data_IF_054640643399
#
_entry.id   IF_054640643399
#
_cell.length_a   1.000
_cell.length_b   1.000
_cell.length_c   1.000
_cell.angle_alpha   90.00
_cell.angle_beta   90.00
_cell.angle_gamma   90.00
#
_symmetry.space_group_name_H-M   'P 1'
#
loop_
_entity.id
_entity.type
_entity.pdbx_description
1 polymer ?
#
# COMPACT_ATOMS: atom_id res chain seq x y z
N UNK A 1 -3.31 8.75 -29.85
CA UNK A 1 -4.08 9.21 -28.69
C UNK A 1 -4.30 7.98 -27.79
N UNK A 2 -4.86 6.99 -28.22
CA UNK A 2 -5.11 5.96 -27.21
C UNK A 2 -4.16 5.68 -26.44
N UNK A 3 -2.84 5.16 -27.23
CA UNK A 3 -1.72 4.64 -26.82
C UNK A 3 -1.06 5.61 -25.56
N UNK A 4 -1.24 6.40 -26.03
CA UNK A 4 -0.58 7.69 -24.68
C UNK A 4 -1.38 7.48 -23.41
N UNK A 5 -2.95 7.62 -23.51
CA UNK A 5 -3.42 7.38 -22.58
C UNK A 5 -3.66 5.85 -21.77
N UNK A 6 -3.16 5.25 -22.46
CA UNK A 6 -2.86 3.75 -21.96
C UNK A 6 -1.68 4.04 -21.18
N UNK A 7 -0.45 4.58 -21.77
CA UNK A 7 0.57 5.00 -20.84
C UNK A 7 0.06 5.35 -19.45
N UNK A 8 -0.60 6.41 -19.81
CA UNK A 8 -0.44 6.83 -18.66
C UNK A 8 -1.31 6.74 -17.16
N UNK A 9 -2.46 5.74 -17.61
CA UNK A 9 -3.01 4.69 -16.84
C UNK A 9 -2.21 3.77 -15.79
N UNK A 10 -1.51 3.02 -16.56
CA UNK A 10 -0.66 2.09 -15.72
C UNK A 10 0.35 2.42 -15.21
N UNK A 11 1.03 3.74 -15.51
CA UNK A 11 1.73 4.42 -14.89
C UNK A 11 1.40 5.08 -13.77
N UNK A 12 0.29 5.59 -13.76
CA UNK A 12 -1.32 5.92 -12.64
C UNK A 12 -0.96 4.84 -11.62
N UNK A 13 -1.32 3.54 -12.04
CA UNK A 13 -1.35 2.47 -10.85
C UNK A 13 -0.02 2.38 -10.52
N UNK A 14 1.01 2.14 -11.19
CA UNK A 14 2.06 1.55 -10.24
C UNK A 14 2.61 2.96 -9.07
N UNK A 15 2.52 4.17 -9.82
CA UNK A 15 2.52 5.26 -8.49
C UNK A 15 1.78 4.90 -7.55
N UNK A 16 0.21 4.91 -7.80
CA UNK A 16 -0.49 4.21 -6.42
C UNK A 16 -0.34 2.90 -5.81
N UNK A 17 0.23 2.27 -6.44
CA UNK A 17 0.76 0.87 -5.54
C UNK A 17 1.63 1.76 -5.04
N UNK A 18 3.00 1.81 -5.33
CA UNK A 18 4.19 2.20 -4.45
C UNK A 18 3.94 3.42 -3.41
N UNK A 19 2.92 4.16 -3.75
CA UNK A 19 2.52 5.04 -2.83
C UNK A 19 1.98 4.67 -1.32
N UNK A 20 0.91 3.98 -1.81
CA UNK A 20 -0.18 2.74 -0.62
C UNK A 20 0.81 1.82 -0.32
N UNK A 21 2.33 1.53 -0.75
CA UNK A 21 2.85 0.51 -0.42
C UNK A 21 3.76 1.13 0.89
N UNK A 22 4.34 2.29 -0.08
CA UNK A 22 5.02 2.92 1.10
C UNK A 22 4.68 3.77 2.14
N UNK A 23 3.32 4.56 2.09
CA UNK A 23 2.66 5.53 3.20
C UNK A 23 2.10 4.35 4.01
N UNK A 24 1.31 3.45 3.75
CA UNK A 24 0.70 2.55 4.41
C UNK A 24 1.46 1.50 4.99
N UNK A 25 2.18 0.55 4.52
CA UNK A 25 3.38 -0.07 5.12
C UNK A 25 4.23 0.94 6.46
N UNK A 26 4.86 2.07 6.09
CA UNK A 26 5.73 2.95 7.47
C UNK A 26 4.61 3.18 7.87
N UNK A 27 3.57 3.48 8.36
CA UNK A 27 2.46 4.23 9.09
C UNK A 27 2.87 3.78 10.22
N UNK A 28 2.22 2.38 10.67
CA UNK A 28 2.45 2.16 11.74
C UNK A 28 4.02 2.22 12.71
N UNK A 29 4.83 2.16 12.16
CA UNK A 29 6.02 2.84 12.55
C UNK A 29 6.18 3.87 12.64
N UNK A 30 5.84 5.12 11.59
CA UNK A 30 5.87 6.77 12.16
C UNK A 30 4.86 6.80 12.97
N UNK A 31 3.81 6.49 13.43
CA UNK A 31 2.88 6.36 14.32
C UNK A 31 3.22 6.18 15.85
N UNK A 32 4.36 5.12 15.75
CA UNK A 32 4.71 4.73 17.48
C UNK A 32 5.50 5.65 17.16
N UNK A 33 6.69 5.95 16.07
CA UNK A 33 7.75 7.00 16.96
C UNK A 33 7.02 8.49 17.17
N UNK A 34 5.96 8.80 16.62
CA UNK A 34 5.04 10.21 16.66
C UNK A 34 4.97 10.10 17.82
N UNK A 35 4.25 8.94 18.52
CA UNK A 35 3.80 8.81 19.85
C UNK A 35 4.27 9.22 20.86
N UNK A 36 5.47 8.07 20.94
CA UNK A 36 6.80 7.91 21.56
C UNK A 36 7.39 9.02 21.47
N UNK A 37 7.30 10.36 20.60
CA UNK A 37 8.12 11.89 21.05
C UNK A 37 7.24 12.98 21.37
N UNK A 38 6.12 12.75 20.93
CA UNK A 38 4.88 14.05 21.67
C UNK A 38 4.66 14.09 23.33
N UNK A 39 4.93 15.44 23.72
CA UNK A 39 4.58 15.56 24.91
C UNK A 39 3.14 15.17 25.68
N UNK A 40 2.72 14.92 26.21
CA UNK A 40 1.55 14.52 27.00
C UNK A 40 0.06 15.30 26.19
N UNK A 41 0.79 16.71 26.76
CA UNK A 41 0.17 17.92 26.20
C UNK A 41 -0.24 17.86 24.56
N UNK A 42 0.72 17.01 23.41
CA UNK A 42 0.54 16.77 22.06
C UNK A 42 -1.06 15.54 21.39
N UNK A 43 -1.49 15.49 22.66
CA UNK A 43 -2.38 14.28 22.37
C UNK A 43 -3.32 14.72 20.86
N UNK A 44 -3.96 15.60 20.82
CA UNK A 44 -4.71 16.77 19.89
C UNK A 44 -3.56 16.53 18.58
N UNK A 45 -2.38 16.59 18.22
CA UNK A 45 -1.70 16.82 17.07
C UNK A 45 -1.52 15.80 16.91
N UNK A 46 -1.28 14.67 17.73
CA UNK A 46 -1.05 13.10 17.32
C UNK A 46 -2.35 12.92 16.80
N UNK A 47 -3.92 12.67 17.33
CA UNK A 47 -4.81 12.42 16.76
C UNK A 47 -5.26 13.01 15.24
N UNK A 48 -4.58 14.25 15.27
CA UNK A 48 -5.06 14.69 14.06
C UNK A 48 -4.11 14.44 12.66
N UNK A 49 -2.62 13.65 13.07
CA UNK A 49 -1.49 13.52 12.46
C UNK A 49 -2.34 12.06 12.12
N UNK A 50 -2.98 10.93 13.23
CA UNK A 50 -3.30 9.92 12.79
C UNK A 50 -4.32 9.35 12.17
N UNK A 51 -5.13 10.51 11.87
CA UNK A 51 -6.70 10.52 11.07
C UNK A 51 -6.63 10.92 9.78
N UNK A 52 -5.01 11.78 9.60
CA UNK A 52 -4.83 12.49 8.62
C UNK A 52 -4.08 11.63 7.52
N UNK A 53 -2.87 10.93 8.31
CA UNK A 53 -2.48 9.70 7.96
C UNK A 53 -3.71 8.42 7.17
N UNK A 54 -4.32 8.01 8.19
CA UNK A 54 -5.52 6.85 8.20
C UNK A 54 -6.29 7.38 6.61
N UNK A 55 -6.65 8.67 6.59
CA UNK A 55 -7.44 9.24 5.58
C UNK A 55 -7.04 9.43 4.16
N UNK A 56 -5.43 9.67 4.06
CA UNK A 56 -4.65 9.74 3.27
C UNK A 56 -4.74 8.58 2.62
N UNK A 57 -4.01 7.45 3.09
CA UNK A 57 -4.52 6.09 2.72
C UNK A 57 -5.47 5.52 2.19
N UNK A 58 -6.14 5.74 3.08
CA UNK A 58 -8.02 5.61 2.51
C UNK A 58 -8.41 6.10 0.98
N UNK A 59 -8.08 7.89 0.85
CA UNK A 59 -8.26 8.10 -0.12
C UNK A 59 -7.14 7.21 -1.67
N UNK A 60 -6.21 7.02 -1.15
CA UNK A 60 -5.01 6.19 -1.99
C UNK A 60 -5.81 4.56 -2.42
N UNK A 61 -6.07 4.27 -1.75
CA UNK A 61 -6.85 3.14 -1.91
C UNK A 61 -8.33 2.69 -2.53
N UNK A 62 -9.08 3.82 -2.06
CA UNK A 62 -10.13 4.14 -2.62
C UNK A 62 -9.96 4.53 -4.14
N UNK A 63 -8.93 5.00 -4.74
CA UNK A 63 -8.44 5.53 -6.21
C UNK A 63 -7.91 3.87 -7.19
N UNK A 64 -7.98 2.61 -6.36
CA UNK A 64 -7.22 1.34 -6.97
C UNK A 64 -8.47 0.94 -7.19
N UNK A 65 -9.48 0.62 -6.88
CA UNK A 65 -10.53 0.47 -7.80
C UNK A 65 -10.84 0.76 -8.98
N UNK A 66 -11.26 2.22 -9.40
CA UNK A 66 -11.30 2.58 -10.46
C UNK A 66 -10.16 2.79 -11.58
N UNK A 67 -8.97 3.09 -11.18
CA UNK A 67 -7.79 2.58 -11.54
C UNK A 67 -7.72 1.24 -12.74
N UNK A 68 -8.20 -0.15 -11.71
CA UNK A 68 -7.90 -1.43 -12.11
C UNK A 68 -9.29 -1.31 -12.82
N UNK A 69 -10.42 -1.02 -13.10
CA UNK A 69 -11.33 -0.75 -14.08
C UNK A 69 -11.32 -0.59 -15.02
N UNK A 70 -10.70 0.69 -14.92
CA UNK A 70 -10.73 1.26 -16.39
C UNK A 70 -9.16 0.48 -17.54
N UNK A 71 -8.48 0.22 -16.77
CA UNK A 71 -7.39 -1.07 -17.17
C UNK A 71 -8.20 -2.33 -17.74
N UNK A 72 -8.76 -2.87 -16.74
CA UNK A 72 -9.56 -4.43 -17.15
C UNK A 72 -10.69 -3.45 -18.26
N UNK A 73 -11.18 -3.11 -18.34
CA UNK A 73 -12.31 -2.61 -19.09
C UNK A 73 -11.50 -2.38 -20.65
N UNK A 74 -10.50 -1.75 -20.67
CA UNK A 74 -9.57 -1.67 -21.85
C UNK A 74 -9.18 -2.94 -22.70
N UNK A 75 -8.65 -3.88 -21.83
CA UNK A 75 -7.77 -5.05 -22.13
C UNK A 75 -8.81 -5.91 -22.59
N UNK A 76 -10.07 -6.44 -21.38
CA UNK A 76 -10.84 -7.09 -21.87
C UNK A 76 -12.11 -6.93 -22.24
N UNK A 77 -12.53 -5.34 -23.04
CA UNK A 77 -14.10 -4.81 -23.44
C UNK A 77 -14.54 -5.60 -24.36
N UNK A 78 -13.63 -6.23 -24.95
CA UNK A 78 -14.19 -7.51 -26.37
C UNK A 78 -14.62 -8.82 -25.99
N UNK A 79 -13.96 -9.11 -24.66
CA UNK A 79 -14.41 -10.53 -24.38
C UNK A 79 -15.08 -10.75 -23.28
N UNK A 80 -15.56 -9.38 -22.58
CA UNK A 80 -16.38 -9.68 -20.98
C UNK A 80 -17.34 -8.51 -21.23
N UNK A 81 -18.45 -8.34 -20.73
CA UNK A 81 -19.10 -7.85 -20.68
C UNK A 81 -18.75 -6.35 -18.82
N UNK A 82 -18.94 -5.36 -19.07
CA UNK A 82 -18.66 -4.30 -18.06
C UNK A 82 -19.20 -4.92 -16.68
N UNK A 83 -19.94 -5.46 -16.83
CA UNK A 83 -21.15 -6.23 -15.44
C UNK A 83 -20.09 -7.35 -15.01
N UNK A 84 -19.78 -8.23 -15.68
CA UNK A 84 -18.88 -9.40 -15.07
C UNK A 84 -17.89 -8.88 -14.95
N UNK A 85 -16.88 -8.10 -15.09
CA UNK A 85 -15.54 -7.33 -14.70
C UNK A 85 -15.94 -6.59 -13.68
N UNK A 86 -16.26 -5.78 -13.02
CA UNK A 86 -17.11 -5.27 -12.40
C UNK A 86 -17.36 -5.90 -10.98
N UNK A 87 -18.37 -7.15 -11.30
CA UNK A 87 -18.21 -8.21 -10.40
C UNK A 87 -17.32 -9.14 -10.11
N UNK A 88 -16.46 -9.63 -10.89
CA UNK A 88 -15.24 -10.23 -10.52
C UNK A 88 -14.47 -9.37 -9.38
N UNK A 89 -14.15 -8.32 -10.05
CA UNK A 89 -13.24 -7.49 -9.26
C UNK A 89 -13.64 -6.99 -7.06
N UNK A 90 -14.80 -6.67 -7.77
CA UNK A 90 -15.86 -6.52 -6.08
C UNK A 90 -16.02 -7.85 -5.69
N UNK A 91 -16.02 -9.15 -6.42
CA UNK A 91 -15.60 -10.39 -5.60
C UNK A 91 -14.39 -10.89 -4.55
N UNK A 92 -13.50 -10.45 -5.48
CA UNK A 92 -12.22 -10.41 -5.31
C UNK A 92 -12.03 -9.53 -4.05
N UNK A 93 -11.83 -8.32 -4.23
CA UNK A 93 -12.26 -7.02 -3.43
C UNK A 93 -12.54 -7.87 -1.99
N UNK A 94 -13.92 -7.61 -1.95
CA UNK A 94 -14.59 -8.67 -0.47
C UNK A 94 -13.72 -9.30 -0.06
N UNK A 95 -13.34 -10.58 -0.57
CA UNK A 95 -12.63 -11.73 -0.31
C UNK A 95 -11.37 -11.60 0.26
N UNK A 96 -10.89 -10.90 -0.56
CA UNK A 96 -9.50 -10.17 0.29
C UNK A 96 -9.59 -9.56 1.46
N UNK A 97 -10.80 -8.41 1.93
CA UNK A 97 -11.05 -7.59 2.99
C UNK A 97 -11.80 -8.83 4.05
N UNK A 98 -12.57 -9.56 3.70
CA UNK A 98 -12.87 -10.46 4.43
C UNK A 98 -11.52 -11.31 4.97
N UNK A 99 -10.73 -11.76 4.28
CA UNK A 99 -9.48 -13.12 4.73
C UNK A 99 -8.61 -12.17 5.59
N UNK A 100 -8.54 -10.87 5.16
CA UNK A 100 -7.59 -9.93 5.82
C UNK A 100 -7.98 -9.50 7.34
N UNK A 101 -9.77 -9.19 7.23
CA UNK A 101 -10.13 -8.97 8.40
C UNK A 101 -10.42 -9.86 9.73
N UNK A 102 -9.98 -11.50 9.22
CA UNK A 102 -9.78 -12.28 10.23
C UNK A 102 -8.58 -12.61 10.65
N UNK A 103 -7.63 -12.64 9.64
CA UNK A 103 -6.08 -13.08 9.58
C UNK A 103 -5.47 -11.67 10.42
N UNK A 104 -5.94 -10.77 10.24
CA UNK A 104 -5.19 -9.35 10.81
C UNK A 104 -5.22 -9.80 12.35
N UNK A 105 -6.34 -9.79 13.26
CA UNK A 105 -6.29 -9.75 14.52
C UNK A 105 -5.67 -11.23 14.99
N UNK A 106 -6.10 -12.20 14.39
CA UNK A 106 -5.89 -13.42 14.97
C UNK A 106 -4.35 -13.92 14.57
N UNK A 107 -3.52 -13.71 13.45
CA UNK A 107 -2.64 -14.03 13.18
C UNK A 107 -1.49 -13.35 12.64
N UNK A 108 -1.76 -12.28 12.14
CA UNK A 108 -0.89 -11.39 11.72
C UNK A 108 -0.35 -10.65 12.65
N UNK A 109 -1.22 -9.51 14.04
CA UNK A 109 -0.64 -8.74 14.78
C UNK A 109 -0.48 -9.68 15.91
N UNK A 110 -0.79 -10.70 16.41
CA UNK A 110 -0.08 -11.70 17.72
C UNK A 110 1.23 -12.16 17.24
N UNK A 111 1.59 -12.40 15.92
CA UNK A 111 2.91 -13.12 15.75
C UNK A 111 4.15 -12.36 14.93
N UNK A 112 3.25 -11.31 14.00
CA UNK A 112 4.13 -10.20 13.57
C UNK A 112 4.81 -8.96 14.24
N UNK A 113 3.58 -8.38 14.86
CA UNK A 113 3.41 -7.21 15.44
C UNK A 113 2.80 -6.63 14.90
N UNK A 114 2.58 -4.99 15.13
CA UNK A 114 1.43 -3.95 14.33
C UNK A 114 2.37 -3.32 13.36
N UNK A 115 3.79 -3.02 13.83
CA UNK A 115 5.18 -2.58 12.84
C UNK A 115 5.07 -3.43 11.54
N UNK A 116 5.47 -4.63 11.41
CA UNK A 116 6.13 -5.75 10.54
C UNK A 116 4.27 -6.13 9.90
N UNK A 117 3.47 -6.17 10.53
CA UNK A 117 1.85 -6.37 9.78
C UNK A 117 1.91 -5.43 8.51
N UNK A 118 1.95 -3.83 9.04
CA UNK A 118 2.40 -2.87 8.23
C UNK A 118 3.18 -2.63 7.45
N UNK A 119 4.31 -3.58 7.55
CA UNK A 119 5.32 -3.52 6.50
C UNK A 119 5.35 -4.14 5.54
N UNK A 120 4.90 -5.66 6.07
CA UNK A 120 4.44 -6.68 5.28
C UNK A 120 3.47 -6.06 4.52
N UNK A 121 2.09 -5.73 4.73
CA UNK A 121 1.55 -5.46 3.22
C UNK A 121 2.17 -4.20 2.32
N UNK A 122 2.74 -3.25 2.70
CA UNK A 122 3.65 -2.53 2.10
C UNK A 122 4.43 -3.28 0.94
N UNK A 123 5.07 -4.38 1.65
CA UNK A 123 5.96 -5.19 0.21
C UNK A 123 4.75 -6.14 -0.08
N UNK A 124 3.32 -6.59 0.25
CA UNK A 124 2.50 -7.12 -0.79
C UNK A 124 2.05 -5.91 -1.91
N UNK A 125 1.65 -4.87 -1.74
CA UNK A 125 1.61 -3.40 -2.60
C UNK A 125 2.82 -3.61 -3.42
N UNK A 126 3.84 -3.41 -3.30
CA UNK A 126 4.89 -3.40 -3.97
C UNK A 126 5.37 -4.39 -4.94
N UNK A 127 5.44 -5.83 -4.36
CA UNK A 127 5.13 -6.98 -5.52
C UNK A 127 3.62 -6.36 -6.27
N UNK A 128 2.61 -6.40 -6.01
CA UNK A 128 1.58 -6.25 -6.96
C UNK A 128 2.04 -5.10 -8.00
N UNK A 129 2.68 -4.49 -7.48
CA UNK A 129 3.50 -2.85 -8.66
C UNK A 129 4.44 -3.34 -9.42
N UNK A 130 5.79 -4.82 -8.61
CA UNK A 130 6.27 -5.21 -9.42
C UNK A 130 5.78 -5.95 -10.67
N UNK A 131 4.68 -6.96 -9.88
CA UNK A 131 4.26 -7.53 -11.00
C UNK A 131 3.22 -7.16 -12.23
N UNK A 132 2.98 -5.93 -12.20
CA UNK A 132 1.75 -5.17 -13.01
C UNK A 132 3.22 -4.33 -13.98
N UNK A 133 4.36 -3.78 -13.55
CA UNK A 133 5.38 -3.63 -14.12
C UNK A 133 6.61 -4.31 -15.24
N UNK A 134 6.42 -5.86 -15.24
CA UNK A 134 6.67 -6.93 -15.65
C UNK A 134 5.38 -7.49 -17.01
N UNK A 135 4.28 -7.38 -16.31
CA UNK A 135 3.45 -7.30 -17.41
C UNK A 135 3.03 -6.36 -18.49
N UNK A 136 3.22 -4.96 -18.08
CA UNK A 136 2.72 -4.08 -18.88
C UNK A 136 4.33 -3.16 -19.09
N UNK A 137 5.19 -4.06 -19.31
CA UNK A 137 6.90 -3.63 -19.85
C UNK A 137 6.84 -3.05 -20.77
N UNK A 138 6.30 -3.44 -22.06
CA UNK A 138 6.20 -3.12 -23.06
C UNK A 138 5.38 -1.71 -23.79
N UNK A 139 4.61 -1.28 -22.96
CA UNK A 139 3.39 -0.17 -22.37
C UNK A 139 4.06 0.69 -22.23
N UNK A 140 4.90 1.15 -20.78
CA UNK A 140 5.71 1.92 -20.71
C UNK A 140 6.47 2.78 -20.98
N UNK A 141 6.67 3.73 -21.24
CA UNK A 141 7.54 5.02 -21.96
C UNK A 141 9.17 5.26 -20.95
N UNK A 142 8.94 5.13 -19.41
CA UNK A 142 10.04 5.27 -18.68
C UNK A 142 10.01 4.03 -17.87
N UNK A 143 10.01 2.65 -18.29
CA UNK A 143 10.01 1.46 -17.83
C UNK A 143 11.47 1.48 -16.96
N UNK A 144 12.71 2.33 -16.83
CA UNK A 144 13.94 2.25 -16.13
C UNK A 144 13.39 3.24 -14.95
N UNK A 145 13.12 4.29 -15.19
CA UNK A 145 12.84 5.00 -13.74
C UNK A 145 11.47 4.53 -12.68
N UNK A 146 10.20 4.03 -13.50
CA UNK A 146 9.45 2.31 -12.63
C UNK A 146 10.08 1.72 -11.96
N UNK A 147 11.30 0.57 -12.40
CA UNK A 147 11.55 -0.65 -11.88
C UNK A 147 12.47 0.08 -11.06
N UNK A 148 13.52 1.50 -10.97
CA UNK A 148 13.84 2.02 -9.97
C UNK A 148 13.46 2.22 -8.99
N UNK A 149 12.10 2.95 -8.70
CA UNK A 149 11.17 3.06 -7.67
C UNK A 149 10.76 2.05 -7.24
N UNK A 150 10.44 1.14 -7.49
CA UNK A 150 10.13 -0.28 -7.07
C UNK A 150 11.19 -0.39 -6.20
N UNK A 151 12.45 -1.09 -7.04
CA UNK A 151 13.71 -1.90 -5.94
C UNK A 151 13.90 -0.36 -5.46
N UNK A 152 13.58 0.94 -5.14
CA UNK A 152 13.79 1.43 -4.20
C UNK A 152 12.93 1.15 -2.68
N UNK A 153 11.76 1.36 -3.13
CA UNK A 153 10.31 1.06 -2.05
C UNK A 153 10.54 -0.39 -1.35
N UNK A 154 10.90 -1.29 -2.10
CA UNK A 154 11.04 -2.91 -1.52
C UNK A 154 11.98 -2.53 -0.86
N UNK A 155 14.13 -1.68 -1.49
CA UNK A 155 14.77 -2.01 -0.17
C UNK A 155 14.68 -1.22 0.65
N UNK A 156 13.78 0.03 0.72
CA UNK A 156 13.25 0.49 2.45
C UNK A 156 12.22 0.01 2.93
N UNK A 157 11.13 -0.72 2.18
CA UNK A 157 10.45 -1.51 3.21
C UNK A 157 10.85 -2.77 3.90
N UNK A 158 11.95 -3.62 3.13
CA UNK A 158 12.94 -4.73 3.94
C UNK A 158 13.49 -4.27 4.92
N UNK A 159 14.63 -2.93 4.65
CA UNK A 159 15.07 -2.43 5.35
C UNK A 159 14.63 -1.80 6.83
N UNK A 160 13.05 -1.22 6.80
CA UNK A 160 12.34 -0.96 7.77
C UNK A 160 12.23 -2.33 8.59
N UNK A 161 11.38 -3.27 7.48
CA UNK A 161 11.26 -4.69 8.49
C UNK A 161 12.22 -5.55 9.05
N UNK A 162 13.31 -5.53 8.65
CA UNK A 162 14.24 -5.35 9.19
C UNK A 162 14.67 -5.17 10.74
N UNK A 163 14.69 -3.55 10.41
CA UNK A 163 14.91 -2.46 11.80
C UNK A 163 13.74 -2.66 12.47
N UNK A 164 12.64 -3.39 12.41
CA UNK A 164 10.98 -2.79 13.15
C UNK A 164 11.46 -3.68 14.63
N UNK A 165 12.13 -4.50 15.28
CA UNK A 165 12.18 -4.45 16.28
C UNK A 165 12.83 -3.94 16.85
N UNK A 166 14.30 -2.87 16.45
CA UNK A 166 14.67 -1.96 17.52
C UNK A 166 14.08 -0.74 17.43
N UNK A 167 13.12 -0.40 16.42
CA UNK A 167 12.13 0.24 16.27
C UNK A 167 10.86 0.30 17.95
N UNK A 168 10.19 -1.01 17.66
CA UNK A 168 9.89 -1.28 18.93
C UNK A 168 10.46 -1.21 20.10
N UNK A 169 11.66 -1.82 20.18
CA UNK A 169 12.21 -1.81 21.44
C UNK A 169 12.46 -0.05 21.96
N UNK A 170 12.87 0.45 20.89
CA UNK A 170 12.79 2.08 21.20
C UNK A 170 11.62 2.71 21.65
N UNK A 171 10.75 2.83 21.24
CA UNK A 171 9.14 2.89 21.57
C UNK A 171 8.84 2.82 22.42
N UNK A 172 8.96 1.66 22.67
CA UNK A 172 8.69 0.72 24.06
C UNK A 172 9.46 1.39 25.58
N UNK A 173 10.57 1.40 25.28
CA UNK A 173 11.67 1.95 26.63
C UNK A 173 11.34 3.46 26.57
N UNK A 174 10.83 3.98 26.03
CA UNK A 174 10.39 5.83 25.64
C UNK A 174 8.97 5.85 26.28
N UNK A 175 8.10 4.70 26.16
CA UNK A 175 6.79 4.50 26.48
C UNK A 175 6.70 4.03 28.47
N UNK A 176 8.02 3.25 28.96
CA UNK A 176 8.19 2.55 30.29
C UNK A 176 9.21 2.96 31.20
N UNK A 177 10.23 3.58 30.21
CA UNK A 177 11.12 4.48 31.50
C UNK A 177 11.19 5.87 31.53
#
# INVERSE_FOLDING_TARGET
LSKFIERQLVAQFLRLELMVGLLGGLMPAALFAAHASLPASGAMAFRVLMYGAVGTVGVLVGLEIPLVMRILKRQFSQRYALKDLVAQVLTFDYLGALAVAVAFPLLLVPHLGLIRTGLAFGLLNAAVAAWALWMFRGELRRWNAHALACVAVVALLLGAFAAADQLTTWAEDRFYG
#
